data_IF_890199930664
#
_entry.id   IF_890199930664
#
_cell.length_a   1.000
_cell.length_b   1.000
_cell.length_c   1.000
_cell.angle_alpha   90.00
_cell.angle_beta   90.00
_cell.angle_gamma   90.00
#
_symmetry.space_group_name_H-M   'P 1'
#
loop_
_entity.id
_entity.type
_entity.pdbx_description
1 polymer ?
#
# COMPACT_ATOMS: atom_id res chain seq x y z
N UNK A 1 8.88 10.53 -3.99
CA UNK A 1 8.15 11.42 -4.66
C UNK A 1 7.21 11.03 -5.59
N UNK A 2 5.76 11.45 -5.74
CA UNK A 2 5.17 11.40 -6.08
C UNK A 2 4.18 12.35 -6.68
N UNK A 3 3.75 12.01 -8.13
CA UNK A 3 3.61 13.50 -9.23
C UNK A 3 2.68 12.70 -10.11
N UNK A 4 0.89 13.18 -9.88
CA UNK A 4 -0.03 13.07 -10.67
C UNK A 4 0.06 14.41 -11.72
N UNK A 5 0.05 13.75 -12.82
CA UNK A 5 0.21 14.59 -14.08
C UNK A 5 -1.53 14.21 -14.65
N UNK A 6 -2.69 15.44 -14.43
CA UNK A 6 -4.04 15.38 -14.70
C UNK A 6 -3.85 15.17 -15.46
N UNK A 7 -3.55 16.04 -16.36
CA UNK A 7 -3.89 16.29 -18.45
C UNK A 7 -2.74 15.26 -18.74
N UNK A 8 -1.92 14.15 -18.97
CA UNK A 8 -1.48 13.72 -19.29
C UNK A 8 -2.29 11.86 -18.80
N UNK A 9 -3.44 11.78 -17.59
CA UNK A 9 -3.38 10.83 -16.97
C UNK A 9 -2.45 9.59 -16.46
N UNK A 10 -1.28 10.43 -16.01
CA UNK A 10 0.03 9.47 -15.59
C UNK A 10 -0.07 10.02 -14.15
N UNK A 11 0.68 9.28 -13.38
CA UNK A 11 1.34 8.93 -12.01
C UNK A 11 2.91 8.41 -12.27
N UNK A 12 3.43 9.43 -12.15
CA UNK A 12 5.43 9.03 -11.46
C UNK A 12 5.42 9.07 -10.16
N UNK A 13 6.00 7.70 -10.09
CA UNK A 13 6.53 7.71 -8.83
C UNK A 13 8.48 7.44 -8.55
N UNK A 14 8.94 7.94 -7.77
CA UNK A 14 10.48 7.70 -7.56
C UNK A 14 10.68 7.38 -6.15
N UNK A 15 11.56 6.35 -6.24
CA UNK A 15 12.05 6.21 -5.09
C UNK A 15 13.57 6.68 -4.46
N UNK A 16 13.63 7.32 -3.11
CA UNK A 16 14.94 8.28 -2.95
C UNK A 16 15.16 9.39 -3.68
N UNK A 17 13.96 9.77 -4.50
CA UNK A 17 14.16 11.13 -5.02
C UNK A 17 14.57 12.40 -4.16
N UNK A 18 15.85 12.81 -4.66
CA UNK A 18 16.48 14.22 -3.81
C UNK A 18 16.90 15.08 -4.85
N UNK A 19 16.47 16.86 -4.75
CA UNK A 19 16.85 17.56 -5.69
C UNK A 19 18.30 18.11 -5.36
N UNK A 20 19.21 18.02 -6.28
CA UNK A 20 20.48 18.49 -6.61
C UNK A 20 20.66 20.27 -6.45
N UNK A 21 21.78 21.00 -5.60
CA UNK A 21 22.17 22.00 -5.92
C UNK A 21 21.83 22.93 -7.39
N UNK A 22 21.79 22.68 -8.14
CA UNK A 22 21.51 22.89 -9.48
C UNK A 22 20.36 22.86 -9.69
N UNK A 23 19.09 22.53 -9.40
CA UNK A 23 17.54 22.08 -9.34
C UNK A 23 17.30 20.90 -10.05
N UNK A 24 18.71 20.05 -10.60
CA UNK A 24 17.90 18.60 -10.98
C UNK A 24 17.41 17.62 -9.75
N UNK A 25 17.26 16.74 -10.60
CA UNK A 25 16.46 15.04 -9.63
C UNK A 25 17.51 13.96 -9.57
N UNK A 26 17.94 13.23 -8.58
CA UNK A 26 18.25 11.81 -8.80
C UNK A 26 17.26 11.22 -8.26
N UNK A 27 17.49 10.12 -8.65
CA UNK A 27 16.63 8.92 -7.83
C UNK A 27 16.74 7.62 -7.95
N UNK A 28 16.67 6.76 -7.44
CA UNK A 28 17.47 5.47 -7.61
C UNK A 28 16.46 4.68 -8.02
N UNK A 29 14.54 4.52 -8.59
CA UNK A 29 13.95 4.27 -9.19
C UNK A 29 13.03 4.79 -9.71
N UNK A 30 12.73 4.54 -10.65
CA UNK A 30 10.98 4.92 -11.16
C UNK A 30 10.60 4.50 -11.86
N UNK A 31 8.63 4.65 -11.58
CA UNK A 31 8.02 3.83 -12.18
C UNK A 31 7.10 5.42 -12.80
N UNK A 32 6.12 4.92 -13.71
CA UNK A 32 5.17 5.63 -14.60
C UNK A 32 3.76 4.15 -14.17
N UNK A 33 2.48 4.98 -14.04
CA UNK A 33 1.87 4.18 -13.95
C UNK A 33 0.53 5.62 -15.26
N UNK A 34 -0.20 4.58 -15.94
CA UNK A 34 -1.52 4.75 -16.43
C UNK A 34 -2.94 5.18 -15.22
N UNK A 35 -3.10 6.57 -15.57
CA UNK A 35 -4.62 6.60 -14.56
C UNK A 35 -5.56 6.34 -15.47
N UNK A 36 -5.76 6.15 -16.88
CA UNK A 36 -7.04 5.78 -17.54
C UNK A 36 -6.92 4.25 -18.20
N UNK A 37 -6.21 3.62 -17.42
CA UNK A 37 -6.24 1.73 -17.82
C UNK A 37 -6.03 1.05 -16.40
N UNK A 38 -6.59 0.04 -16.16
CA UNK A 38 -6.02 -1.21 -15.18
C UNK A 38 -5.25 -2.10 -15.48
N UNK A 39 -3.97 -1.68 -16.54
CA UNK A 39 -2.77 -2.26 -17.00
C UNK A 39 -1.74 -1.80 -15.82
N UNK A 40 -1.24 -3.26 -15.07
CA UNK A 40 -0.66 -2.96 -13.72
C UNK A 40 0.66 -1.77 -14.12
N UNK A 41 1.18 -1.84 -15.32
CA UNK A 41 2.20 -0.71 -15.98
C UNK A 41 2.56 -1.40 -17.32
N UNK A 42 2.17 -0.43 -18.16
CA UNK A 42 2.11 -1.03 -19.61
C UNK A 42 3.45 -1.36 -19.83
N UNK A 43 4.91 -1.52 -19.06
CA UNK A 43 5.75 -1.28 -19.67
C UNK A 43 7.05 -2.76 -18.42
N UNK A 44 5.65 -2.86 -17.52
CA UNK A 44 6.58 -3.34 -16.30
C UNK A 44 6.93 -5.23 -17.32
N UNK A 45 7.56 -5.92 -16.77
CA UNK A 45 8.10 -7.00 -17.05
C UNK A 45 8.18 -7.79 -16.00
N UNK A 46 7.50 -8.88 -15.29
CA UNK A 46 8.09 -9.78 -14.34
C UNK A 46 9.45 -9.77 -13.59
N UNK A 47 9.13 -10.05 -12.22
CA UNK A 47 10.35 -8.95 -11.76
C UNK A 47 10.39 -7.88 -11.26
N UNK A 48 9.99 -6.87 -12.28
CA UNK A 48 10.42 -5.48 -12.28
C UNK A 48 9.23 -4.81 -11.20
N UNK A 49 10.91 -4.30 -9.76
CA UNK A 49 10.19 -3.09 -9.22
C UNK A 49 9.23 -2.16 -9.42
N UNK A 50 9.12 -1.27 -8.68
CA UNK A 50 8.55 0.10 -8.95
C UNK A 50 8.96 0.89 -7.57
N UNK A 51 8.63 2.13 -6.89
CA UNK A 51 8.92 2.87 -5.75
C UNK A 51 8.42 2.38 -4.64
N UNK A 52 7.51 1.49 -4.55
CA UNK A 52 7.35 0.48 -3.95
C UNK A 52 7.57 -0.95 -4.42
N UNK A 53 7.93 -1.73 -3.09
CA UNK A 53 8.45 -2.78 -3.54
C UNK A 53 7.93 -4.13 -4.29
N UNK A 54 6.54 -4.29 -3.97
CA UNK A 54 5.95 -5.06 -4.63
C UNK A 54 5.69 -4.73 -6.24
N UNK A 55 6.25 -3.69 -6.55
CA UNK A 55 6.04 -2.83 -8.17
C UNK A 55 4.65 -2.53 -8.01
N UNK A 56 3.80 -2.27 -7.12
CA UNK A 56 2.71 -1.36 -7.18
C UNK A 56 2.58 0.24 -7.37
N UNK A 57 1.44 1.00 -7.63
CA UNK A 57 1.72 1.76 -7.40
C UNK A 57 1.49 2.63 -5.72
N UNK A 58 2.06 3.36 -5.34
CA UNK A 58 1.78 3.93 -3.98
C UNK A 58 0.82 4.53 -3.73
N UNK A 59 0.47 5.68 -4.63
CA UNK A 59 -0.75 6.55 -3.93
C UNK A 59 -2.17 5.87 -4.38
N UNK A 60 -2.23 5.69 -4.94
CA UNK A 60 -3.56 4.52 -4.50
C UNK A 60 -3.94 3.51 -3.58
N UNK A 61 -2.68 3.17 -2.97
CA UNK A 61 -3.06 2.42 -1.53
C UNK A 61 -2.64 3.43 -0.32
N UNK A 62 -2.60 4.81 -0.34
CA UNK A 62 -2.08 6.22 0.59
C UNK A 62 -3.48 6.25 1.18
N UNK A 63 -3.97 6.18 2.31
CA UNK A 63 -4.77 6.79 3.15
C UNK A 63 -4.76 8.35 3.05
N UNK A 64 -5.81 8.93 2.89
CA UNK A 64 -5.56 10.62 2.49
C UNK A 64 -6.84 10.72 3.24
N UNK A 65 -6.58 12.56 4.37
CA UNK A 65 -7.13 13.11 5.19
C UNK A 65 -8.38 13.02 4.88
N UNK A 66 -8.46 13.41 3.33
CA UNK A 66 -9.99 14.34 3.23
C UNK A 66 -11.31 13.10 2.68
N UNK A 67 -10.29 11.85 2.27
CA UNK A 67 -11.60 10.55 2.31
C UNK A 67 -11.83 10.56 3.84
N UNK A 68 -10.45 10.11 4.79
CA UNK A 68 -10.97 9.49 5.83
C UNK A 68 -11.61 10.58 6.87
N UNK A 69 -11.36 11.38 6.92
CA UNK A 69 -12.69 13.28 7.69
C UNK A 69 -13.65 12.87 7.08
N UNK A 70 -14.11 12.97 5.83
CA UNK A 70 -15.17 12.87 5.23
C UNK A 70 -15.83 11.16 5.73
N UNK A 71 -15.26 10.22 6.47
CA UNK A 71 -16.07 9.03 7.10
C UNK A 71 -15.96 7.89 5.96
N UNK A 72 -15.29 8.28 4.30
CA UNK A 72 -15.48 7.13 3.76
C UNK A 72 -13.74 7.07 2.57
N UNK A 73 -13.42 5.61 2.70
CA UNK A 73 -12.52 5.59 1.95
C UNK A 73 -12.63 4.25 0.67
N UNK A 74 -12.81 4.65 0.24
CA UNK A 74 -13.07 3.94 -1.59
C UNK A 74 -12.02 3.10 -2.29
N UNK A 75 -11.01 2.94 -1.69
CA UNK A 75 -10.21 1.98 -2.42
C UNK A 75 -9.39 1.07 -1.42
N UNK A 76 -8.78 0.41 -1.75
CA UNK A 76 -8.20 -0.81 -0.93
C UNK A 76 -6.79 0.15 -0.44
N UNK A 77 -6.23 -0.20 0.96
CA UNK A 77 -5.14 0.76 1.55
C UNK A 77 -3.50 -0.81 1.02
N UNK A 78 -2.34 -0.32 0.72
CA UNK A 78 -1.27 -0.60 1.50
C UNK A 78 -0.71 -0.77 2.65
N UNK A 79 0.13 -1.88 2.55
CA UNK A 79 0.90 -2.08 4.32
C UNK A 79 1.98 -2.62 4.40
N UNK A 80 2.89 -2.96 5.47
CA UNK A 80 3.96 -3.39 5.00
C UNK A 80 4.45 -4.91 6.26
N UNK A 81 4.95 -5.71 5.82
CA UNK A 81 5.60 -6.88 6.99
C UNK A 81 6.73 -6.87 6.88
N UNK A 82 7.55 -7.48 7.88
CA UNK A 82 8.85 -7.67 8.12
C UNK A 82 9.37 -8.42 7.57
N UNK A 83 8.76 -9.45 7.54
CA UNK A 83 9.46 -10.31 6.51
C UNK A 83 8.63 -10.59 5.65
N UNK A 84 8.94 -11.68 4.03
CA UNK A 84 8.12 -11.87 3.17
C UNK A 84 9.00 -12.63 2.45
N UNK A 85 7.91 -13.58 1.34
CA UNK A 85 8.44 -14.86 0.96
C UNK A 85 8.92 -14.55 -0.84
N UNK A 86 10.06 -14.96 -0.97
CA UNK A 86 10.59 -14.47 -2.62
C UNK A 86 9.48 -15.20 -3.62
N UNK A 87 8.05 -14.71 -3.36
CA UNK A 87 6.99 -14.48 -4.48
C UNK A 87 6.08 -13.41 -4.67
N UNK A 88 5.72 -13.15 -5.72
CA UNK A 88 4.32 -11.79 -5.72
C UNK A 88 2.73 -12.81 -6.28
N UNK A 89 1.87 -12.01 -6.15
CA UNK A 89 0.55 -11.83 -6.28
C UNK A 89 0.26 -10.93 -7.03
N UNK A 90 -0.03 -11.25 -8.87
CA UNK A 90 -0.83 -9.92 -9.55
C UNK A 90 -1.72 -9.43 -8.81
N UNK A 91 -2.36 -8.49 -8.66
CA UNK A 91 -0.55 -6.97 -9.94
C UNK A 91 0.18 -6.88 -9.39
N UNK A 92 1.17 -7.41 -8.03
CA UNK A 92 2.14 -7.19 -7.86
C UNK A 92 3.46 -8.16 -8.91
N UNK A 93 4.16 -7.03 -9.31
CA UNK A 93 5.30 -7.70 -10.20
C UNK A 93 6.68 -7.87 -9.41
N UNK A 94 6.64 -8.11 -8.14
CA UNK A 94 8.36 -7.99 -7.59
C UNK A 94 8.14 -8.32 -6.46
N UNK A 95 9.17 -9.10 -6.08
CA UNK A 95 9.24 -9.59 -4.38
C UNK A 95 10.50 -8.85 -4.13
N UNK A 96 10.64 -8.53 -2.34
CA UNK A 96 11.32 -8.02 -2.49
C UNK A 96 12.45 -8.90 -1.29
N UNK A 97 12.48 -10.10 -1.03
CA UNK A 97 12.86 -10.74 -0.50
C UNK A 97 14.04 -12.17 -0.73
N UNK A 98 14.89 -12.88 -0.19
CA UNK A 98 15.35 -13.95 -1.02
C UNK A 98 15.18 -15.26 0.17
N UNK A 99 14.28 -14.94 1.19
CA UNK A 99 13.51 -16.41 1.38
C UNK A 99 12.25 -17.07 0.82
N UNK A 100 12.77 -18.10 0.80
CA UNK A 100 11.85 -19.14 -0.10
C UNK A 100 10.71 -19.77 1.08
N UNK A 101 10.59 -19.69 2.48
CA UNK A 101 9.57 -19.94 3.22
C UNK A 101 8.23 -19.76 3.40
N UNK A 102 7.59 -21.04 3.28
CA UNK A 102 5.94 -21.18 2.64
C UNK A 102 5.03 -20.73 3.40
N UNK A 103 5.82 -20.09 5.13
CA UNK A 103 4.61 -19.71 5.78
C UNK A 103 5.16 -17.91 5.65
N UNK A 104 5.89 -17.79 5.17
CA UNK A 104 5.78 -16.13 4.76
C UNK A 104 5.05 -15.30 3.81
N UNK A 105 4.33 -13.86 3.78
CA UNK A 105 3.59 -13.82 3.19
C UNK A 105 4.35 -13.55 1.86
N UNK A 106 3.67 -13.81 0.54
CA UNK A 106 3.95 -13.22 -0.57
C UNK A 106 3.68 -11.22 -0.71
N UNK A 107 4.27 -10.75 -1.81
CA UNK A 107 3.83 -9.44 -2.05
C UNK A 107 2.78 -9.21 -2.76
N UNK A 108 2.32 -8.50 -3.06
CA UNK A 108 0.93 -7.97 -3.81
C UNK A 108 -0.34 -9.34 -2.85
N UNK A 109 -0.16 -9.76 -1.53
CA UNK A 109 -1.24 -10.88 -0.80
C UNK A 109 -1.83 -9.72 -0.15
N UNK A 110 -3.55 -10.07 -0.83
CA UNK A 110 -4.72 -9.80 -0.08
C UNK A 110 -5.09 -10.02 1.05
N UNK A 111 -5.28 -9.02 1.94
CA UNK A 111 -5.78 -9.53 3.53
C UNK A 111 -7.38 -8.41 3.22
N UNK A 112 -8.07 -8.71 4.57
CA UNK A 112 -8.87 -7.51 4.27
C UNK A 112 -9.19 -8.20 6.39
N UNK A 113 -9.94 -6.95 6.79
CA UNK A 113 -10.36 -7.17 8.09
C UNK A 113 -11.84 -7.59 8.36
N UNK A 114 -12.02 -8.85 9.24
CA UNK A 114 -12.52 -9.87 9.36
C UNK A 114 -14.16 -9.45 9.14
N UNK A 115 -15.48 -9.77 8.53
CA UNK A 115 -16.58 -9.13 8.90
C UNK A 115 -17.28 -9.75 10.41
N UNK A 116 -16.80 -10.22 11.07
CA UNK A 116 -17.24 -10.10 12.49
C UNK A 116 -16.10 -9.25 13.36
N UNK A 117 -15.34 -8.12 13.17
CA UNK A 117 -14.57 -7.26 13.63
C UNK A 117 -15.78 -6.20 13.58
N UNK A 118 -15.28 -5.75 15.24
CA UNK A 118 -16.67 -4.52 15.92
C UNK A 118 -15.94 -3.48 15.48
N UNK A 119 -16.18 -2.16 14.90
CA UNK A 119 -14.97 -0.99 14.62
C UNK A 119 -15.46 -0.33 16.31
N UNK A 120 -14.35 0.23 17.29
CA UNK A 120 -15.06 0.83 18.03
C UNK A 120 -15.91 1.93 18.27
N UNK A 121 -16.94 2.29 18.44
CA UNK A 121 -17.66 3.34 18.22
C UNK A 121 -16.92 4.49 19.02
N UNK A 122 -16.38 4.68 19.87
CA UNK A 122 -15.20 5.83 20.67
C UNK A 122 -13.97 6.33 19.34
N UNK A 123 -13.85 5.44 18.61
CA UNK A 123 -12.75 6.12 17.64
C UNK A 123 -12.73 7.18 16.78
N UNK A 124 -11.85 7.89 17.03
CA UNK A 124 -11.98 9.25 15.84
C UNK A 124 -12.88 8.60 14.72
N UNK A 125 -13.17 9.59 13.52
CA UNK A 125 -14.02 9.55 12.35
C UNK A 125 -13.27 8.62 11.15
N UNK A 126 -11.33 9.06 11.75
CA UNK A 126 -10.62 8.90 10.44
C UNK A 126 -10.46 7.58 10.58
N UNK A 127 -10.17 6.75 11.86
CA UNK A 127 -9.95 5.56 12.68
C UNK A 127 -11.12 4.67 11.97
N UNK A 128 -11.80 5.16 12.02
CA UNK A 128 -13.19 4.20 11.55
C UNK A 128 -13.49 4.16 10.34
N UNK A 129 -13.34 5.07 9.16
CA UNK A 129 -12.82 4.87 7.97
C UNK A 129 -12.16 4.59 7.24
N UNK A 130 -10.93 4.61 8.01
CA UNK A 130 -9.79 3.43 7.86
C UNK A 130 -9.96 2.18 7.95
N UNK A 131 -10.63 1.61 9.52
CA UNK A 131 -10.93 0.35 9.40
C UNK A 131 -11.90 -0.23 8.56
N UNK A 132 -13.39 0.64 8.16
CA UNK A 132 -14.72 0.57 7.27
C UNK A 132 -13.72 -0.01 5.94
N UNK A 133 -12.23 0.63 5.26
CA UNK A 133 -12.28 0.49 4.23
C UNK A 133 -11.16 -0.80 4.41
N UNK A 134 -10.10 -1.25 5.25
CA UNK A 134 -10.00 -2.32 5.54
C UNK A 134 -10.90 -3.47 5.55
N UNK A 135 -12.25 -3.32 6.09
CA UNK A 135 -12.72 -5.09 5.63
C UNK A 135 -13.56 -4.92 4.51
N UNK A 136 -14.22 -3.34 3.62
CA UNK A 136 -14.55 -3.48 2.72
C UNK A 136 -13.72 -3.60 1.50
N UNK A 137 -12.40 -2.94 1.12
CA UNK A 137 -11.54 -3.02 0.20
C UNK A 137 -10.48 -4.10 0.51
N UNK A 138 -10.37 -4.13 2.24
CA UNK A 138 -9.12 -5.17 2.32
C UNK A 138 -7.63 -4.07 1.65
N UNK A 139 -6.56 -4.66 2.32
CA UNK A 139 -5.24 -4.03 1.87
C UNK A 139 -3.98 -4.66 1.04
N UNK A 140 -3.33 -4.39 0.78
CA UNK A 140 -1.97 -5.27 -0.27
C UNK A 140 -1.08 -5.37 0.75
N UNK A 141 -0.28 -6.39 0.73
CA UNK A 141 0.76 -6.04 1.14
C UNK A 141 1.84 -5.56 -0.07
N UNK A 142 2.53 -4.41 0.16
CA UNK A 142 3.41 -3.95 -0.45
C UNK A 142 4.92 -3.67 -0.48
N UNK A 143 5.34 -4.11 0.56
CA UNK A 143 6.67 -3.61 0.94
C UNK A 143 7.48 -4.40 2.43
N UNK A 144 8.54 -4.43 2.01
CA UNK A 144 9.11 -4.57 3.53
C UNK A 144 9.01 -3.20 4.54
N UNK A 145 8.60 -3.57 5.87
CA UNK A 145 9.08 -2.48 7.06
C UNK A 145 8.02 -3.07 8.39
N UNK A 146 7.77 -2.20 9.10
CA UNK A 146 7.07 -2.27 10.41
C UNK A 146 5.47 -3.59 9.95
N UNK A 147 5.55 -4.09 10.52
CA UNK A 147 4.21 -5.65 10.93
C UNK A 147 3.11 -4.29 10.79
N UNK A 148 2.40 -4.65 9.77
CA UNK A 148 0.94 -3.97 9.62
C UNK A 148 0.94 -2.54 9.67
N UNK A 149 1.96 -2.13 8.97
CA UNK A 149 2.01 -0.65 8.87
C UNK A 149 1.47 0.12 7.96
N UNK A 150 0.68 0.85 8.00
CA UNK A 150 -0.56 1.50 6.84
C UNK A 150 0.23 2.78 6.40
N UNK A 151 0.12 3.34 5.62
CA UNK A 151 0.65 4.71 4.86
C UNK A 151 -0.33 5.39 4.85
N UNK A 152 -0.37 6.79 5.16
CA UNK A 152 -0.66 8.13 4.89
C UNK A 152 -0.28 8.82 4.22
N UNK A 153 -0.77 9.54 3.15
CA UNK A 153 -0.38 10.88 2.82
C UNK A 153 -0.53 11.99 3.67
N UNK A 154 1.14 12.44 3.46
CA UNK A 154 1.41 13.64 4.38
C UNK A 154 0.38 14.68 4.43
N UNK A 155 -0.67 15.04 5.91
CA UNK A 155 -1.15 16.14 6.06
C UNK A 155 -0.86 17.04 7.16
N UNK A 156 -0.57 18.18 7.66
CA UNK A 156 -1.18 18.31 8.64
C UNK A 156 -2.11 18.39 9.35
N UNK A 157 -2.90 18.28 9.09
CA UNK A 157 -4.39 18.16 9.86
C UNK A 157 -4.46 16.24 10.94
N UNK A 158 -3.50 15.45 10.14
CA UNK A 158 -3.34 14.51 11.02
C UNK A 158 -3.17 14.39 12.59
N UNK A 159 -4.30 13.90 13.25
CA UNK A 159 -3.46 13.63 14.71
C UNK A 159 -2.99 11.77 14.42
N UNK A 160 -1.83 12.02 14.37
CA UNK A 160 -1.09 11.03 13.99
C UNK A 160 -0.67 9.89 15.67
N UNK A 161 -0.62 10.74 17.09
CA UNK A 161 -0.88 10.03 18.19
C UNK A 161 -2.19 9.11 18.31
N UNK A 162 -3.06 10.17 17.92
CA UNK A 162 -4.64 9.12 18.25
C UNK A 162 -4.45 7.91 17.01
N UNK A 163 -4.03 8.16 16.35
CA UNK A 163 -4.57 7.21 14.95
C UNK A 163 -3.41 6.19 15.00
N UNK A 164 -1.86 6.12 15.47
CA UNK A 164 -1.57 5.14 15.77
C UNK A 164 -1.91 4.74 17.12
N UNK A 165 -2.29 5.15 18.17
CA UNK A 165 -3.10 4.97 19.58
C UNK A 165 -4.38 3.73 19.23
N UNK A 166 -5.17 4.34 18.23
CA UNK A 166 -6.62 3.63 18.06
C UNK A 166 -6.20 2.31 16.60
N UNK A 167 -5.54 2.58 15.93
CA UNK A 167 -4.98 1.57 14.85
C UNK A 167 -4.03 0.55 15.62
N UNK A 168 -3.44 0.48 16.64
CA UNK A 168 -2.37 -0.48 17.34
C UNK A 168 -3.46 -1.53 18.06
N UNK A 169 -4.67 -1.17 18.62
CA UNK A 169 -5.55 -2.18 19.08
C UNK A 169 -5.88 -3.56 18.12
N UNK A 170 -6.00 -2.81 16.55
CA UNK A 170 -6.57 -4.05 15.88
C UNK A 170 -4.80 -5.33 15.66
N UNK A 171 -5.53 -6.36 15.68
CA UNK A 171 -4.40 -7.48 15.68
C UNK A 171 -4.19 -8.23 14.60
N UNK A 172 -3.00 -8.48 13.91
CA UNK A 172 -3.26 -9.25 13.01
C UNK A 172 -4.18 -10.64 13.26
N UNK A 173 -4.34 -10.95 13.52
CA UNK A 173 -5.24 -12.07 14.39
C UNK A 173 -6.80 -11.47 13.49
N UNK A 174 -7.33 -10.42 13.48
CA UNK A 174 -8.37 -9.72 13.20
C UNK A 174 -8.40 -9.93 11.66
N UNK A 175 -7.62 -9.90 10.83
CA UNK A 175 -7.32 -10.12 9.37
C UNK A 175 -7.62 -11.41 8.84
N UNK A 176 -8.06 -11.80 7.59
CA UNK A 176 -8.09 -12.84 6.82
C UNK A 176 -7.64 -12.68 5.47
N UNK A 177 -6.91 -13.45 4.99
CA UNK A 177 -6.41 -13.62 3.67
C UNK A 177 -7.09 -13.91 2.50
N UNK A 178 -8.07 -12.79 1.99
CA UNK A 178 -8.56 -12.91 0.68
C UNK A 178 -8.50 -13.60 -0.40
N UNK A 179 -6.77 -13.61 -0.84
CA UNK A 179 -6.59 -14.11 -2.16
C UNK A 179 -4.97 -14.57 -2.00
N UNK A 180 -5.10 -15.59 -2.59
CA UNK A 180 -3.28 -16.63 -2.96
C UNK A 180 -3.32 -16.71 -4.50
N UNK A 181 -4.69 -16.86 -5.03
CA UNK A 181 -4.50 -17.35 -6.55
C UNK A 181 -3.53 -16.67 -7.70
N UNK A 182 -2.46 -17.50 -8.25
CA UNK A 182 -1.42 -16.71 -9.22
C UNK A 182 -0.24 -16.67 -8.65
N UNK A 183 0.04 -17.31 -7.66
CA UNK A 183 1.54 -17.00 -6.79
C UNK A 183 2.54 -17.33 -7.94
N UNK A 184 3.39 -16.16 -7.88
CA UNK A 184 4.58 -16.51 -8.93
C UNK A 184 5.98 -16.78 -7.97
N UNK A 185 6.72 -17.41 -8.46
CA UNK A 185 7.90 -17.63 -7.83
C UNK A 185 9.06 -17.34 -8.91
N UNK A 186 10.19 -17.59 -8.53
CA UNK A 186 11.26 -17.73 -9.16
C UNK A 186 11.24 -18.63 -10.43
#
# INVERSE_FOLDING_TARGET
MIVIDRDGNRLYELYRAFRNVDGSWNAEAGAIFHLDGNDVRPTARPGWTSADAAGLPIFPGLVRYDEASSGTIRHALRFTAQRTRRAYLPPATHWASSSTDPDLPPMGMRVRLKAAYVIPAGFSAETRAILQAMKTYGMLLADNGSNWYVSGAPDPRWDNDRLVSELAQVRGSDFEVVRLDGLVTP
#
